data_IF_947487908158
#
_entry.id   IF_947487908158
#
_cell.length_a   1.000
_cell.length_b   1.000
_cell.length_c   1.000
_cell.angle_alpha   90.00
_cell.angle_beta   90.00
_cell.angle_gamma   90.00
#
_symmetry.space_group_name_H-M   'P 1'
#
loop_
_entity.id
_entity.type
_entity.pdbx_description
1 polymer ?
#
# COMPACT_ATOMS: atom_id res chain seq x y z
N UNK A 1 9.31 27.32 -46.56
CA UNK A 1 9.22 26.28 -47.70
C UNK A 1 8.27 26.14 -47.10
N UNK A 2 7.18 26.11 -48.47
CA UNK A 2 5.55 25.58 -48.64
C UNK A 2 5.78 24.44 -49.51
N UNK A 3 4.38 24.11 -49.73
CA UNK A 3 4.38 22.98 -50.38
C UNK A 3 4.03 21.50 -49.65
N UNK A 4 2.37 20.78 -49.95
CA UNK A 4 1.55 20.99 -50.52
C UNK A 4 0.69 19.91 -50.47
N UNK A 5 -0.53 20.16 -50.18
CA UNK A 5 -1.74 19.25 -50.19
C UNK A 5 -1.71 18.81 -51.52
N UNK A 6 -2.50 17.71 -51.97
CA UNK A 6 -3.38 16.72 -53.09
C UNK A 6 -4.51 16.10 -52.78
N UNK A 7 -6.04 17.40 -53.19
CA UNK A 7 -6.73 16.14 -52.89
C UNK A 7 -7.04 15.47 -54.83
N UNK A 8 -7.62 14.42 -54.32
CA UNK A 8 -8.52 13.69 -55.62
C UNK A 8 -9.48 13.36 -55.55
N UNK A 9 -10.78 13.35 -56.20
CA UNK A 9 -12.38 13.41 -56.78
C UNK A 9 -12.17 12.42 -57.69
N UNK A 10 -13.24 11.62 -58.29
CA UNK A 10 -13.87 9.85 -58.08
C UNK A 10 -13.66 9.93 -59.71
N UNK A 11 -13.79 8.74 -60.18
CA UNK A 11 -13.86 7.97 -61.09
C UNK A 11 -15.58 6.98 -61.08
N UNK A 12 -16.18 7.65 -61.74
CA UNK A 12 -17.96 6.76 -62.20
C UNK A 12 -17.73 5.94 -63.58
N UNK A 13 -17.91 4.93 -62.93
CA UNK A 13 -18.59 4.19 -64.11
C UNK A 13 -19.62 3.18 -64.01
N UNK A 14 -20.37 3.69 -65.20
CA UNK A 14 -22.24 3.25 -65.14
C UNK A 14 -22.27 1.92 -65.58
N UNK A 15 -22.84 0.56 -64.72
CA UNK A 15 -24.43 -0.19 -65.64
C UNK A 15 -23.35 -1.17 -66.48
N UNK A 16 -24.20 -2.52 -65.62
CA UNK A 16 -24.28 -3.99 -66.42
C UNK A 16 -25.54 -4.60 -65.88
N UNK A 17 -26.55 -4.76 -66.06
CA UNK A 17 -27.39 -5.64 -65.65
C UNK A 17 -27.46 -6.58 -66.59
N UNK A 18 -27.97 -7.45 -65.15
CA UNK A 18 -28.07 -8.94 -65.98
C UNK A 18 -29.22 -9.64 -64.90
N UNK A 19 -30.20 -9.97 -65.65
CA UNK A 19 -31.51 -10.11 -65.34
C UNK A 19 -31.12 -11.69 -65.13
N UNK A 20 -31.38 -12.34 -64.21
CA UNK A 20 -32.16 -14.04 -64.16
C UNK A 20 -32.65 -14.60 -63.47
N UNK A 21 -34.15 -14.64 -63.81
CA UNK A 21 -34.72 -15.20 -63.36
C UNK A 21 -35.17 -16.77 -62.83
N UNK A 22 -35.38 -17.04 -61.39
CA UNK A 22 -35.86 -18.18 -61.19
C UNK A 22 -36.29 -18.56 -59.53
N UNK A 23 -37.69 -18.95 -59.66
CA UNK A 23 -38.55 -19.47 -58.77
C UNK A 23 -38.38 -20.37 -57.31
N UNK A 24 -38.60 -19.80 -56.50
CA UNK A 24 -39.95 -20.75 -55.56
C UNK A 24 -39.50 -21.10 -53.87
N UNK A 25 -40.60 -21.36 -53.31
CA UNK A 25 -40.61 -21.65 -51.90
C UNK A 25 -39.36 -21.64 -51.00
N UNK A 26 -39.23 -21.48 -49.50
CA UNK A 26 -38.82 -22.64 -48.72
C UNK A 26 -39.13 -21.70 -47.55
N UNK A 27 -39.84 -22.32 -46.31
CA UNK A 27 -39.93 -22.32 -45.11
C UNK A 27 -39.26 -21.01 -44.37
N UNK A 28 -40.43 -20.64 -43.52
CA UNK A 28 -39.78 -19.62 -42.61
C UNK A 28 -38.82 -20.40 -41.61
N UNK A 29 -37.96 -20.27 -41.22
CA UNK A 29 -36.96 -20.97 -39.74
C UNK A 29 -36.92 -19.62 -38.87
N UNK A 30 -37.59 -20.14 -37.60
CA UNK A 30 -37.27 -19.33 -36.61
C UNK A 30 -35.86 -19.64 -35.98
N UNK A 31 -35.18 -18.15 -35.67
CA UNK A 31 -33.96 -17.95 -35.54
C UNK A 31 -34.13 -18.26 -33.81
N UNK A 32 -33.85 -19.24 -33.50
CA UNK A 32 -33.61 -19.55 -31.68
C UNK A 32 -32.48 -18.72 -31.55
N UNK A 33 -32.54 -17.59 -30.80
CA UNK A 33 -31.87 -17.07 -30.65
C UNK A 33 -30.78 -18.27 -29.21
N UNK A 34 -29.83 -18.71 -28.84
CA UNK A 34 -29.65 -19.32 -27.57
C UNK A 34 -29.10 -18.03 -26.98
N UNK A 35 -30.06 -18.25 -26.10
CA UNK A 35 -29.48 -17.01 -24.80
C UNK A 35 -28.97 -18.02 -23.68
N UNK A 36 -27.36 -17.34 -24.26
CA UNK A 36 -26.38 -18.09 -23.27
C UNK A 36 -26.18 -17.12 -21.70
N UNK A 37 -26.76 -18.24 -21.24
CA UNK A 37 -26.32 -17.87 -19.76
C UNK A 37 -25.13 -17.75 -19.54
N UNK A 38 -24.79 -16.39 -19.12
CA UNK A 38 -24.06 -16.11 -18.58
C UNK A 38 -23.76 -16.52 -17.20
N UNK A 39 -23.00 -17.62 -16.61
CA UNK A 39 -23.09 -17.90 -15.47
C UNK A 39 -22.36 -17.02 -14.48
N UNK A 40 -23.48 -16.45 -13.55
CA UNK A 40 -23.20 -15.72 -12.25
C UNK A 40 -22.07 -16.08 -11.96
N UNK A 41 -20.71 -15.58 -11.69
CA UNK A 41 -19.41 -15.58 -10.79
C UNK A 41 -20.06 -15.32 -9.63
N UNK A 42 -19.57 -17.06 -9.33
CA UNK A 42 -19.53 -17.18 -7.15
C UNK A 42 -19.34 -16.06 -7.03
N UNK A 43 -19.66 -15.19 -5.65
CA UNK A 43 -18.59 -14.18 -4.78
C UNK A 43 -17.51 -14.74 -4.32
N UNK A 44 -16.70 -14.33 -5.02
CA UNK A 44 -15.23 -14.98 -4.11
C UNK A 44 -15.11 -14.16 -2.91
N UNK A 45 -14.53 -15.32 -1.74
CA UNK A 45 -14.70 -15.24 -0.64
C UNK A 45 -12.91 -14.24 0.01
N UNK A 46 -13.39 -13.03 0.30
CA UNK A 46 -12.55 -12.42 0.84
C UNK A 46 -11.04 -13.57 1.49
N UNK A 47 -9.92 -13.29 0.75
CA UNK A 47 -8.87 -13.65 1.80
C UNK A 47 -7.53 -13.58 1.40
N UNK A 48 -6.34 -14.11 2.30
CA UNK A 48 -5.15 -14.09 2.10
C UNK A 48 -4.48 -15.24 1.83
N UNK A 49 -4.02 -15.81 0.54
CA UNK A 49 -3.00 -16.98 0.28
C UNK A 49 -1.93 -16.89 -0.22
N UNK A 50 -1.07 -17.83 1.33
CA UNK A 50 0.62 -17.56 1.22
C UNK A 50 0.54 -17.67 -0.40
N UNK A 51 1.87 -16.59 -0.78
CA UNK A 51 2.78 -16.92 -2.16
C UNK A 51 4.01 -17.65 -1.83
N UNK A 52 5.00 -16.61 -0.57
CA UNK A 52 6.28 -16.92 -0.03
C UNK A 52 6.43 -16.29 1.34
N UNK A 53 7.66 -16.54 2.02
CA UNK A 53 8.13 -16.21 3.15
C UNK A 53 9.60 -15.94 2.37
N UNK A 54 10.46 -14.81 3.25
CA UNK A 54 11.89 -14.47 3.43
C UNK A 54 12.37 -15.60 4.62
N UNK A 55 13.54 -15.92 4.13
CA UNK A 55 14.07 -16.70 5.34
C UNK A 55 13.97 -15.56 6.81
N UNK A 56 14.41 -16.45 7.78
CA UNK A 56 14.05 -15.94 8.87
C UNK A 56 15.31 -14.88 9.92
N UNK A 57 15.66 -13.51 8.79
CA UNK A 57 16.60 -13.21 8.76
C UNK A 57 16.91 -11.42 9.53
N UNK A 58 15.32 -11.77 8.99
CA UNK A 58 14.95 -9.76 9.38
C UNK A 58 14.85 -9.87 10.73
N UNK A 59 15.72 -9.55 11.83
CA UNK A 59 15.55 -9.34 12.84
C UNK A 59 14.23 -7.83 13.21
N UNK A 60 13.34 -8.66 14.25
CA UNK A 60 12.09 -8.04 14.20
C UNK A 60 11.95 -6.77 13.52
N UNK A 61 11.34 -7.26 12.45
CA UNK A 61 10.92 -6.15 11.46
C UNK A 61 9.22 -5.81 11.49
N UNK A 62 9.74 -4.76 11.81
CA UNK A 62 8.17 -3.59 12.01
C UNK A 62 7.47 -3.25 10.78
N UNK A 63 8.03 -2.77 9.68
CA UNK A 63 7.57 -2.58 8.30
C UNK A 63 7.82 -3.02 6.76
N UNK A 64 7.16 -3.30 6.15
CA UNK A 64 7.59 -2.97 4.84
C UNK A 64 7.02 -2.48 3.35
N UNK A 65 7.77 -1.67 2.71
CA UNK A 65 7.81 -0.61 2.08
C UNK A 65 7.92 -1.44 0.51
N UNK A 66 7.17 -1.27 -0.28
CA UNK A 66 7.49 -1.83 -1.99
C UNK A 66 7.32 -0.41 -2.45
N UNK A 67 8.59 -0.30 -3.29
CA UNK A 67 9.60 0.71 -4.08
C UNK A 67 9.47 0.72 -5.67
N UNK A 68 7.97 0.73 -6.70
CA UNK A 68 7.57 0.14 -7.91
C UNK A 68 8.74 0.75 -8.87
N UNK A 69 9.05 2.07 -8.59
CA UNK A 69 10.43 2.46 -9.40
C UNK A 69 12.00 1.14 -8.98
N UNK A 70 12.35 0.63 -8.71
CA UNK A 70 13.24 0.02 -8.54
C UNK A 70 13.10 -1.95 -8.55
N UNK A 71 11.43 -2.15 -8.02
CA UNK A 71 10.58 -3.53 -7.99
C UNK A 71 11.57 -4.08 -6.35
N UNK A 72 11.36 -3.15 -5.50
CA UNK A 72 13.06 -3.21 -4.88
C UNK A 72 11.25 -3.39 -3.25
N UNK A 73 12.11 -4.53 -2.25
CA UNK A 73 10.80 -4.10 -0.91
C UNK A 73 12.12 -3.59 0.16
N UNK A 74 11.69 -2.42 0.80
CA UNK A 74 12.68 -1.93 1.62
C UNK A 74 11.80 -2.64 2.96
N UNK A 75 12.59 -3.12 3.78
CA UNK A 75 12.05 -3.46 5.20
C UNK A 75 13.01 -3.44 6.40
N UNK A 76 12.00 -2.16 7.46
CA UNK A 76 12.57 -2.12 8.17
C UNK A 76 12.91 -3.33 9.82
N UNK A 77 14.03 -3.16 9.97
CA UNK A 77 15.03 -3.98 11.14
C UNK A 77 15.34 -3.20 12.41
N UNK A 78 14.15 -3.09 13.37
CA UNK A 78 14.49 -2.99 14.84
C UNK A 78 15.75 -3.31 15.49
N UNK A 79 16.10 -5.16 15.05
CA UNK A 79 17.10 -5.54 15.84
C UNK A 79 17.52 -5.51 17.50
N UNK A 80 17.20 -4.45 18.24
CA UNK A 80 17.21 -4.08 19.80
C UNK A 80 15.91 -4.02 20.39
N UNK A 81 15.53 -3.55 21.31
CA UNK A 81 14.35 -2.75 21.64
C UNK A 81 13.56 -1.87 20.82
N UNK A 82 12.50 -1.75 20.87
CA UNK A 82 11.59 -1.28 20.12
C UNK A 82 11.42 -0.07 20.40
N UNK A 83 11.71 0.63 21.61
CA UNK A 83 12.07 1.67 22.15
C UNK A 83 13.56 2.63 22.60
N UNK A 84 14.58 1.67 22.22
CA UNK A 84 15.77 1.61 22.48
C UNK A 84 16.55 2.59 21.54
N UNK A 85 17.55 3.57 21.91
CA UNK A 85 18.39 4.51 21.09
C UNK A 85 19.42 3.92 21.02
N UNK A 86 20.02 3.05 20.22
CA UNK A 86 21.47 1.58 20.77
C UNK A 86 21.87 2.18 19.06
N UNK A 87 21.79 1.92 17.97
CA UNK A 87 22.13 2.31 16.90
C UNK A 87 22.40 1.00 16.22
N UNK A 88 21.43 -0.20 16.54
CA UNK A 88 21.46 -1.62 15.93
C UNK A 88 20.52 -1.81 14.75
N UNK A 89 19.35 -0.94 14.68
CA UNK A 89 18.41 -1.21 13.50
C UNK A 89 19.02 -0.79 12.03
N UNK A 90 18.50 -1.48 11.38
CA UNK A 90 18.62 -1.54 10.11
C UNK A 90 17.72 -1.34 9.23
N UNK A 91 18.17 -0.97 7.95
CA UNK A 91 17.03 -1.20 6.14
C UNK A 91 17.63 -2.19 5.59
N UNK A 92 16.74 -3.03 5.35
CA UNK A 92 17.14 -4.55 3.95
C UNK A 92 16.35 -3.78 3.08
N UNK A 93 17.00 -4.33 1.68
CA UNK A 93 16.35 -4.81 0.73
C UNK A 93 16.28 -6.08 0.07
N UNK A 94 14.80 -6.55 0.10
CA UNK A 94 14.64 -7.55 -0.50
C UNK A 94 13.69 -7.64 -1.86
N UNK A 95 14.06 -8.77 -2.44
CA UNK A 95 13.26 -8.95 -3.76
C UNK A 95 12.07 -8.77 -3.79
N UNK A 96 11.17 -8.31 -4.50
CA UNK A 96 9.54 -8.80 -4.87
C UNK A 96 9.41 -10.56 -4.61
N UNK A 97 10.41 -11.57 -5.26
CA UNK A 97 10.11 -12.73 -4.83
C UNK A 97 10.68 -13.40 -3.62
N UNK A 98 10.45 -12.41 -2.21
CA UNK A 98 11.26 -12.76 -1.31
C UNK A 98 13.07 -13.28 -1.11
N UNK A 99 13.67 -12.97 -1.90
CA UNK A 99 15.20 -13.25 -1.67
C UNK A 99 15.76 -12.00 -1.26
N UNK A 100 16.35 -12.08 -0.12
CA UNK A 100 17.33 -10.71 0.83
C UNK A 100 18.33 -10.88 0.20
N UNK A 101 18.36 -9.31 -0.74
CA UNK A 101 19.33 -9.37 -1.55
C UNK A 101 20.32 -8.51 -0.99
N UNK A 102 20.22 -7.54 0.13
CA UNK A 102 21.14 -6.72 1.27
C UNK A 102 20.53 -6.55 2.21
N UNK A 103 20.88 -7.14 3.31
CA UNK A 103 20.49 -7.39 4.44
C UNK A 103 20.07 -5.67 5.59
N UNK A 104 21.64 -5.29 5.42
CA UNK A 104 21.90 -4.56 6.19
C UNK A 104 22.72 -2.72 5.28
N UNK A 105 21.23 -2.60 4.42
CA UNK A 105 21.82 -1.57 3.16
C UNK A 105 21.69 -0.07 3.68
N UNK A 106 20.98 -0.21 5.11
CA UNK A 106 21.27 0.84 6.00
C UNK A 106 21.36 0.36 7.39
N UNK A 107 22.19 0.86 8.23
CA UNK A 107 22.57 0.68 9.70
C UNK A 107 22.70 1.96 10.51
N UNK A 108 23.25 1.62 11.67
CA UNK A 108 23.20 2.98 12.41
C UNK A 108 22.04 3.63 12.84
N UNK A 109 20.63 3.11 12.69
CA UNK A 109 19.14 3.29 13.12
C UNK A 109 19.50 2.64 14.18
N UNK A 110 17.97 3.63 15.27
CA UNK A 110 17.69 3.19 16.64
C UNK A 110 16.70 1.72 16.70
N UNK A 111 15.99 2.24 16.33
CA UNK A 111 14.65 1.51 15.70
C UNK A 111 13.40 1.61 14.89
N UNK A 112 13.77 1.33 13.42
CA UNK A 112 13.17 1.97 12.19
C UNK A 112 11.90 1.49 12.01
N UNK A 113 11.00 2.25 11.93
CA UNK A 113 9.82 1.99 11.57
C UNK A 113 8.95 2.11 10.25
N UNK A 114 7.96 2.75 10.27
CA UNK A 114 6.74 3.35 9.13
C UNK A 114 8.14 3.72 8.16
N UNK A 115 8.04 3.66 6.60
CA UNK A 115 8.82 3.98 5.73
C UNK A 115 7.48 4.63 4.59
N UNK A 116 8.55 5.70 4.16
CA UNK A 116 7.94 6.26 2.82
C UNK A 116 8.78 6.53 1.79
N UNK A 117 8.38 6.62 0.68
CA UNK A 117 9.30 7.58 -0.47
C UNK A 117 8.70 8.73 -0.84
N UNK A 118 9.70 9.81 -0.82
CA UNK A 118 9.29 10.97 -1.79
C UNK A 118 10.69 11.80 -2.38
N UNK A 119 10.04 11.59 -4.05
CA UNK A 119 11.07 11.90 -4.59
C UNK A 119 12.14 10.59 -4.46
N UNK A 120 13.71 11.25 -4.86
CA UNK A 120 14.74 9.81 -4.61
C UNK A 120 14.89 9.33 -3.28
N UNK A 121 14.33 10.03 -2.00
CA UNK A 121 15.29 9.95 -0.80
C UNK A 121 13.63 8.89 0.34
N UNK A 122 13.72 7.68 0.67
CA UNK A 122 13.03 6.81 1.95
C UNK A 122 13.42 7.48 3.14
N UNK A 123 12.39 7.63 3.41
CA UNK A 123 11.95 8.49 5.59
C UNK A 123 11.61 7.77 6.02
N UNK A 124 12.08 7.67 6.94
CA UNK A 124 12.07 6.46 8.47
C UNK A 124 11.56 7.04 9.29
N UNK A 125 10.72 6.90 10.22
CA UNK A 125 11.03 7.32 11.53
C UNK A 125 11.88 6.18 12.28
N UNK A 126 12.48 7.05 13.07
CA UNK A 126 13.32 6.28 13.85
C UNK A 126 13.21 6.97 15.78
N UNK A 127 12.06 6.44 16.23
CA UNK A 127 11.77 6.92 17.75
C UNK A 127 11.27 7.79 17.94
N UNK A 128 12.37 9.16 18.01
CA UNK A 128 11.86 10.48 18.21
C UNK A 128 12.56 11.42 17.01
N UNK A 129 12.96 10.68 15.71
CA UNK A 129 13.36 11.78 14.84
C UNK A 129 12.72 10.93 13.36
N UNK A 130 12.98 11.89 12.24
CA UNK A 130 12.41 11.34 10.56
C UNK A 130 14.16 11.12 10.24
N UNK A 131 14.14 9.88 9.75
CA UNK A 131 15.39 9.97 8.86
C UNK A 131 15.04 10.52 7.51
N UNK A 132 16.18 10.92 6.71
CA UNK A 132 16.10 10.49 5.23
C UNK A 132 17.69 9.66 4.69
N UNK A 133 17.03 9.49 3.59
CA UNK A 133 18.11 8.52 2.84
C UNK A 133 17.86 8.37 1.51
N UNK A 134 19.03 8.64 1.06
CA UNK A 134 19.20 8.53 -0.71
C UNK A 134 18.93 7.18 -0.93
N UNK A 135 17.84 6.95 -1.80
CA UNK A 135 17.50 5.40 -2.61
C UNK A 135 18.66 4.75 -3.11
N UNK A 136 19.35 6.17 -4.10
CA UNK A 136 20.53 5.37 -4.80
C UNK A 136 21.79 4.81 -4.24
N UNK A 137 22.21 5.42 -2.74
CA UNK A 137 23.75 5.20 -2.23
C UNK A 137 23.02 4.72 -0.64
N UNK A 138 22.13 4.74 -0.35
CA UNK A 138 21.84 4.40 1.40
C UNK A 138 22.34 4.94 1.86
N UNK A 139 23.12 6.64 1.78
CA UNK A 139 23.29 7.48 2.28
C UNK A 139 21.98 8.20 3.48
N UNK A 140 22.24 8.16 4.47
CA UNK A 140 21.45 9.14 5.48
C UNK A 140 21.78 10.75 5.23
N UNK A 141 21.02 11.54 4.30
CA UNK A 141 21.26 12.74 3.88
C UNK A 141 21.04 13.88 5.10
N UNK A 142 19.75 13.60 5.39
CA UNK A 142 19.82 14.84 6.65
C UNK A 142 18.66 13.35 8.00
N UNK A 143 18.72 14.23 9.42
CA UNK A 143 18.05 13.46 10.30
C UNK A 143 17.57 15.33 10.76
N UNK A 144 16.09 14.53 10.94
CA UNK A 144 14.71 15.73 11.33
C UNK A 144 14.48 15.18 13.24
N UNK A 145 14.93 16.11 14.01
CA UNK A 145 14.81 16.14 15.54
C UNK A 145 12.76 16.74 14.86
N UNK A 146 11.91 15.61 16.21
CA UNK A 146 11.08 16.23 16.26
C UNK A 146 10.70 16.14 17.68
N UNK A 147 10.57 18.28 18.12
CA UNK A 147 10.58 18.25 19.48
C UNK A 147 9.53 17.84 20.52
N UNK A 148 9.62 16.96 21.42
CA UNK A 148 8.64 16.33 22.15
C UNK A 148 8.30 14.85 21.57
N UNK A 149 8.95 14.36 20.50
CA UNK A 149 8.19 12.94 20.22
C UNK A 149 8.58 11.87 21.37
N UNK A 150 7.90 10.53 21.06
CA UNK A 150 8.31 10.02 22.10
C UNK A 150 8.26 8.54 21.46
N UNK A 151 7.24 8.33 20.21
CA UNK A 151 7.43 7.30 19.73
C UNK A 151 6.80 7.24 18.54
N UNK A 152 7.64 7.88 17.40
CA UNK A 152 7.37 7.91 16.03
C UNK A 152 7.37 6.18 15.41
N UNK A 153 6.33 6.12 14.91
CA UNK A 153 5.74 4.84 13.97
C UNK A 153 5.47 5.19 12.86
N UNK A 154 3.96 4.89 12.29
CA UNK A 154 4.08 4.67 10.80
C UNK A 154 4.13 5.94 9.55
N UNK A 155 4.52 6.20 9.11
CA UNK A 155 4.88 7.22 8.04
C UNK A 155 4.34 6.74 6.16
N UNK A 156 3.85 8.12 6.26
CA UNK A 156 3.50 8.28 4.33
C UNK A 156 3.13 9.11 3.74
N UNK A 157 3.60 9.52 2.09
CA UNK A 157 3.85 10.53 1.22
C UNK A 157 2.24 11.36 0.42
N UNK A 158 2.27 12.13 0.22
CA UNK A 158 1.24 12.62 -0.91
C UNK A 158 2.20 13.47 -1.98
N UNK A 159 3.76 12.56 -2.00
CA UNK A 159 4.32 13.50 -2.70
C UNK A 159 5.40 14.93 -2.69
N UNK A 160 4.00 15.79 -1.22
CA UNK A 160 4.96 17.04 -1.33
C UNK A 160 5.45 16.92 0.29
N UNK A 161 4.15 16.41 1.04
CA UNK A 161 5.02 16.20 2.56
C UNK A 161 4.73 14.31 2.99
N UNK A 162 5.72 14.85 3.49
CA UNK A 162 5.62 13.15 4.59
C UNK A 162 4.61 13.41 5.87
N UNK A 163 3.80 12.53 6.13
CA UNK A 163 2.88 12.52 7.59
C UNK A 163 3.43 11.24 8.08
N UNK A 164 3.75 11.57 9.71
CA UNK A 164 4.17 10.58 10.02
C UNK A 164 3.37 10.63 11.81
N UNK A 165 3.48 8.92 12.37
CA UNK A 165 2.35 8.96 13.39
C UNK A 165 3.50 9.38 14.70
N UNK A 166 3.21 9.70 15.74
CA UNK A 166 3.95 9.69 16.88
C UNK A 166 2.90 8.97 17.99
N UNK A 167 2.90 8.05 18.36
CA UNK A 167 1.58 6.39 18.98
C UNK A 167 1.71 7.20 20.59
N UNK A 168 3.07 7.69 21.17
CA UNK A 168 2.89 7.83 22.23
C UNK A 168 2.70 9.52 23.03
N UNK A 169 2.46 10.73 21.67
CA UNK A 169 1.92 11.89 21.97
C UNK A 169 0.70 11.75 21.47
N UNK A 170 0.03 11.18 20.77
CA UNK A 170 -1.05 10.69 19.93
C UNK A 170 -0.82 11.96 18.85
N UNK A 171 -0.01 12.17 18.37
CA UNK A 171 -0.19 13.48 17.25
C UNK A 171 0.32 12.53 15.82
N UNK A 172 -0.48 13.69 14.79
CA UNK A 172 0.31 13.35 13.16
C UNK A 172 0.87 14.41 13.16
N UNK A 173 2.42 14.15 12.53
CA UNK A 173 3.01 15.04 12.39
C UNK A 173 3.45 15.13 10.36
N UNK A 174 3.88 16.67 10.40
CA UNK A 174 4.39 15.82 8.69
C UNK A 174 5.67 17.10 8.50
N UNK A 175 6.40 16.54 7.44
CA UNK A 175 7.50 17.27 6.97
C UNK A 175 7.34 18.02 5.82
N UNK A 176 7.54 19.07 5.65
CA UNK A 176 7.17 20.44 4.35
C UNK A 176 8.90 20.89 4.39
N UNK A 177 9.23 21.22 2.94
CA UNK A 177 10.29 22.18 3.00
C UNK A 177 11.13 22.10 3.67
N UNK A 178 11.82 21.14 4.53
CA UNK A 178 12.74 21.09 5.55
C UNK A 178 12.03 21.14 6.70
N UNK A 179 11.09 21.78 7.22
CA UNK A 179 10.20 22.15 8.38
C UNK A 179 9.38 21.04 8.76
N UNK A 180 9.14 20.81 10.42
CA UNK A 180 8.40 19.58 10.70
C UNK A 180 6.94 20.72 11.84
N UNK A 181 6.39 20.06 11.04
CA UNK A 181 4.66 20.99 11.26
C UNK A 181 3.49 19.17 11.97
N UNK A 182 2.62 20.22 12.97
CA UNK A 182 1.71 19.36 13.57
C UNK A 182 0.35 19.60 12.40
N UNK A 183 -0.10 18.02 12.49
CA UNK A 183 -1.42 17.75 11.20
C UNK A 183 -2.74 17.72 12.27
N UNK A 184 -2.45 16.98 13.23
CA UNK A 184 -3.43 16.60 13.76
C UNK A 184 -2.68 16.41 15.15
N UNK A 185 -3.79 16.52 16.42
CA UNK A 185 -3.93 15.97 17.60
C UNK A 185 -4.38 15.13 18.18
N UNK A 186 -4.43 14.23 19.54
CA UNK A 186 -5.29 13.74 19.97
C UNK A 186 -5.70 12.29 19.48
N UNK A 187 -5.12 12.12 18.58
CA UNK A 187 -5.09 10.76 18.10
C UNK A 187 -4.68 9.51 18.55
N UNK A 188 -5.77 8.98 19.30
CA UNK A 188 -5.25 8.05 20.21
C UNK A 188 -4.37 6.42 20.06
N UNK A 189 -3.17 6.56 20.26
CA UNK A 189 -2.52 5.75 19.59
C UNK A 189 -2.79 5.55 18.05
N UNK A 190 -2.24 6.43 17.96
CA UNK A 190 -2.66 6.60 16.34
C UNK A 190 -1.08 5.83 15.66
N UNK A 191 -1.81 4.82 14.75
CA UNK A 191 -0.64 4.05 14.53
C UNK A 191 -0.11 4.15 13.12
N UNK A 192 -1.07 3.32 11.87
CA UNK A 192 -1.21 3.09 10.79
C UNK A 192 -1.41 4.09 10.44
N UNK A 193 -0.83 4.80 8.95
CA UNK A 193 -1.06 6.06 8.36
C UNK A 193 -1.15 5.92 6.83
N UNK A 194 -1.70 6.04 5.92
CA UNK A 194 -1.97 6.08 4.26
C UNK A 194 -2.34 7.28 3.44
N UNK A 195 -1.79 7.84 2.55
CA UNK A 195 -2.29 9.00 1.89
C UNK A 195 -2.88 7.88 0.80
N UNK A 196 -3.95 7.67 0.31
CA UNK A 196 -5.20 7.43 -0.77
C UNK A 196 -5.39 8.15 -1.75
N UNK A 197 -5.86 7.76 -2.48
CA UNK A 197 -6.54 8.52 -3.78
C UNK A 197 -6.80 9.98 -3.63
N UNK A 198 -6.39 11.31 -4.09
CA UNK A 198 -6.45 12.20 -4.15
C UNK A 198 -5.54 13.62 -3.23
N UNK A 199 -4.61 12.47 -2.53
CA UNK A 199 -3.73 12.91 -1.15
C UNK A 199 -4.94 13.07 0.06
N UNK A 200 -5.40 12.27 -0.19
CA UNK A 200 -6.71 12.23 1.47
C UNK A 200 -5.61 11.36 2.33
N UNK A 201 -5.29 11.71 3.70
CA UNK A 201 -4.60 10.77 4.77
C UNK A 201 -5.63 10.06 5.49
N UNK A 202 -5.34 9.27 4.99
CA UNK A 202 -6.24 7.88 6.40
C UNK A 202 -5.26 7.59 7.35
N UNK A 203 -5.60 7.40 8.63
CA UNK A 203 -5.10 6.56 9.90
C UNK A 203 -5.96 5.55 10.64
N UNK A 204 -5.25 4.91 11.09
CA UNK A 204 -5.75 4.20 12.02
C UNK A 204 -4.76 3.75 13.58
N UNK A 205 -6.26 4.18 13.93
CA UNK A 205 -5.87 4.21 16.21
C UNK A 205 -6.72 3.27 16.71
N UNK A 206 -6.86 3.73 18.48
CA UNK A 206 -7.40 2.85 18.90
C UNK A 206 -9.27 3.20 19.00
N UNK A 207 -9.69 3.91 18.02
CA UNK A 207 -11.05 4.22 17.49
C UNK A 207 -11.15 3.94 16.47
N UNK A 208 -10.41 3.39 15.43
CA UNK A 208 -10.96 2.88 14.14
C UNK A 208 -9.96 3.40 12.95
N UNK A 209 -10.42 2.95 11.66
CA UNK A 209 -10.22 3.62 10.81
C UNK A 209 -10.47 5.02 10.66
N UNK A 210 -9.83 6.06 10.41
CA UNK A 210 -10.42 7.41 10.13
C UNK A 210 -9.58 7.80 8.98
N UNK A 211 -10.84 9.06 8.23
CA UNK A 211 -10.19 9.46 6.68
C UNK A 211 -9.94 11.21 7.77
N UNK A 212 -9.20 11.61 7.33
CA UNK A 212 -8.79 13.03 7.67
C UNK A 212 -8.95 14.25 6.37
N UNK A 213 -9.78 15.28 6.96
CA UNK A 213 -9.53 16.69 6.07
C UNK A 213 -8.72 17.39 6.77
N UNK A 214 -8.21 18.18 5.24
CA UNK A 214 -7.12 19.29 5.21
C UNK A 214 -7.00 20.04 6.76
N UNK A 215 -7.60 19.69 7.44
CA UNK A 215 -7.67 21.17 8.47
C UNK A 215 -7.40 19.90 9.70
N UNK A 216 -6.78 18.68 9.96
CA UNK A 216 -7.07 17.91 11.41
C UNK A 216 -8.03 16.56 11.56
N UNK A 217 -9.46 17.86 11.29
CA UNK A 217 -10.24 16.89 11.81
C UNK A 217 -10.55 15.55 10.86
N UNK A 218 -11.67 14.48 11.36
CA UNK A 218 -11.86 13.69 10.55
C UNK A 218 -13.19 12.90 10.90
N UNK A 219 -13.37 11.50 10.02
CA UNK A 219 -14.66 10.61 9.72
C UNK A 219 -14.37 9.53 10.28
N UNK A 220 -15.07 8.50 11.16
CA UNK A 220 -14.54 7.27 11.69
C UNK A 220 -15.38 6.73 9.90
N UNK A 221 -14.29 5.80 9.37
CA UNK A 221 -14.94 4.85 8.27
C UNK A 221 -15.30 3.40 8.90
N UNK A 222 -14.27 2.75 9.92
CA UNK A 222 -14.59 1.70 10.42
C UNK A 222 -14.54 1.91 12.25
N UNK A 223 -15.47 1.06 13.04
CA UNK A 223 -14.98 1.39 14.28
C UNK A 223 -15.10 -0.43 14.84
N UNK A 224 -14.36 -1.20 14.15
CA UNK A 224 -14.64 -2.58 14.38
C UNK A 224 -13.22 -3.12 14.53
N UNK A 225 -12.23 -2.60 13.21
CA UNK A 225 -10.87 -2.51 13.76
C UNK A 225 -10.23 -1.42 14.48
N UNK A 226 -9.85 -1.23 15.88
CA UNK A 226 -9.63 -0.82 16.66
C UNK A 226 -7.81 -0.61 16.67
N UNK A 227 -6.69 -0.10 17.24
CA UNK A 227 -5.37 -0.15 17.51
C UNK A 227 -4.64 -0.61 16.63
N UNK A 228 -5.11 -0.84 15.12
CA UNK A 228 -4.71 -1.62 14.18
C UNK A 228 -2.90 -0.88 14.19
N UNK A 229 -2.41 -1.76 13.36
CA UNK A 229 -1.31 -1.50 13.02
C UNK A 229 -0.82 -0.96 11.09
N UNK A 230 -0.49 -1.55 10.51
CA UNK A 230 -0.65 -0.93 9.22
C UNK A 230 -1.57 -1.23 8.34
N UNK A 231 -2.03 -0.24 7.30
CA UNK A 231 -2.91 0.25 6.50
C UNK A 231 -2.61 0.46 5.15
N UNK A 232 -3.44 -0.64 4.44
CA UNK A 232 -3.44 -0.12 2.67
C UNK A 232 -4.66 0.60 2.40
N UNK A 233 -4.27 1.51 1.34
CA UNK A 233 -6.19 2.16 0.33
C UNK A 233 -6.02 1.38 -0.69
N UNK A 234 -6.88 0.91 -0.87
CA UNK A 234 -7.36 0.38 -1.90
C UNK A 234 -7.95 0.95 -3.22
N UNK A 235 -8.97 1.78 -2.54
CA UNK A 235 -9.81 2.55 -3.07
C UNK A 235 -10.85 3.73 -2.30
N UNK A 236 -11.32 4.67 -2.33
CA UNK A 236 -12.33 5.06 -1.30
C UNK A 236 -13.11 4.88 -0.05
N UNK A 237 -12.98 3.32 -0.72
CA UNK A 237 -13.91 2.53 0.09
C UNK A 237 -13.87 1.29 0.91
N UNK A 238 -12.14 1.00 0.26
CA UNK A 238 -11.66 -0.62 0.41
C UNK A 238 -10.75 -0.13 1.14
N UNK A 239 -10.30 -0.97 2.19
CA UNK A 239 -9.15 -1.16 3.32
C UNK A 239 -8.45 -2.12 3.60
N UNK A 240 -7.16 -2.54 3.50
CA UNK A 240 -6.63 -3.59 4.45
C UNK A 240 -5.68 -2.96 5.77
N UNK A 241 -6.41 -3.14 6.82
CA UNK A 241 -5.99 -3.34 8.05
C UNK A 241 -5.61 -4.09 8.96
N UNK A 242 -4.27 -4.04 9.66
CA UNK A 242 -3.52 -5.40 10.55
C UNK A 242 -3.80 -4.74 11.67
N UNK A 243 -3.67 -5.85 12.79
CA UNK A 243 -3.63 -5.87 13.71
C UNK A 243 -2.51 -6.54 14.50
N UNK A 244 -1.89 -5.77 15.14
CA UNK A 244 -0.22 -6.66 15.59
C UNK A 244 -0.21 -7.95 16.08
N UNK A 245 -1.12 -8.19 16.94
CA UNK A 245 -1.63 -9.60 17.44
C UNK A 245 -1.52 -10.64 16.30
N UNK A 246 -1.81 -10.51 15.27
CA UNK A 246 -1.61 -11.38 14.10
C UNK A 246 -3.05 -11.55 12.92
N UNK A 247 -3.65 -10.49 13.39
CA UNK A 247 -4.67 -10.24 12.54
C UNK A 247 -5.06 -9.55 11.38
N UNK A 248 -5.46 -9.73 9.63
CA UNK A 248 -5.62 -8.43 8.88
C UNK A 248 -7.17 -8.56 8.41
N UNK A 249 -7.92 -7.80 8.36
CA UNK A 249 -9.22 -7.22 8.16
C UNK A 249 -9.13 -6.65 6.73
N UNK A 250 -10.21 -7.19 5.96
CA UNK A 250 -10.71 -5.98 4.86
C UNK A 250 -11.60 -5.31 4.99
N UNK A 251 -11.57 -4.06 4.55
CA UNK A 251 -12.63 -3.16 5.75
C UNK A 251 -13.33 -2.73 4.12
N UNK A 252 -14.67 -3.04 3.90
CA UNK A 252 -15.17 -3.04 2.93
C UNK A 252 -16.61 -1.95 3.14
N UNK A 253 -16.92 -0.47 2.45
CA UNK A 253 -18.11 0.37 2.74
C UNK A 253 -18.06 0.00 4.48
N UNK A 254 -17.48 0.85 5.64
CA UNK A 254 -16.67 0.70 6.78
C UNK A 254 -17.20 -0.40 7.62
N UNK A 255 -17.42 -1.76 6.64
CA UNK A 255 -17.46 -2.99 7.28
C UNK A 255 -16.77 -4.10 7.16
N UNK A 256 -16.03 -4.37 8.36
CA UNK A 256 -14.60 -5.01 8.43
C UNK A 256 -15.19 -6.43 8.17
N UNK A 257 -14.08 -7.71 7.22
CA UNK A 257 -13.98 -8.84 7.35
C UNK A 257 -12.83 -9.33 7.46
N UNK A 258 -12.55 -10.02 8.79
CA UNK A 258 -11.02 -11.09 8.95
C UNK A 258 -10.51 -11.77 7.40
N UNK A 259 -9.65 -11.97 7.19
CA UNK A 259 -9.28 -12.36 5.87
C UNK A 259 -7.73 -13.06 6.35
N UNK A 260 -7.27 -12.79 7.42
CA UNK A 260 -5.73 -13.94 7.65
C UNK A 260 -5.87 -13.58 9.30
N UNK A 261 -5.57 -14.73 10.14
CA UNK A 261 -5.38 -14.83 11.48
C UNK A 261 -4.32 -15.73 11.81
N UNK A 262 -2.98 -14.91 12.38
CA UNK A 262 -1.93 -15.68 12.75
C UNK A 262 -1.83 -15.72 14.21
N UNK A 263 -2.69 -15.40 15.02
CA UNK A 263 -2.52 -15.37 16.37
C UNK A 263 -2.15 -16.42 16.95
N UNK A 264 -2.67 -17.40 16.84
CA UNK A 264 -2.32 -18.92 17.38
C UNK A 264 -0.65 -19.64 16.89
N UNK A 265 -0.57 -19.10 15.74
CA UNK A 265 0.91 -19.28 15.33
C UNK A 265 1.66 -18.43 15.93
N UNK A 266 1.73 -16.91 16.71
CA UNK A 266 2.30 -15.74 17.59
C UNK A 266 3.11 -15.42 16.53
N UNK A 267 2.67 -15.17 15.02
CA UNK A 267 3.49 -14.43 14.34
C UNK A 267 2.14 -12.98 14.36
N UNK A 268 2.89 -12.04 14.56
CA UNK A 268 2.47 -10.54 14.68
C UNK A 268 2.32 -10.14 13.07
N UNK A 269 1.26 -9.10 12.76
CA UNK A 269 0.82 -8.73 11.70
C UNK A 269 1.32 -7.04 12.10
N UNK A 270 2.52 -6.87 11.68
CA UNK A 270 2.86 -5.04 12.21
C UNK A 270 2.76 -4.09 10.77
N UNK A 271 3.32 -3.43 10.31
CA UNK A 271 2.97 -2.21 9.36
C UNK A 271 2.93 -3.37 8.08
N UNK A 272 2.29 -2.80 7.45
CA UNK A 272 1.51 -3.79 5.94
C UNK A 272 2.28 -3.31 4.90
N UNK A 273 2.97 -3.69 3.78
CA UNK A 273 3.01 -3.85 2.66
C UNK A 273 1.96 -4.33 1.22
N UNK A 274 2.24 -3.65 0.42
CA UNK A 274 1.39 -3.63 -0.92
C UNK A 274 2.22 -3.92 -2.22
N UNK A 275 1.83 -4.59 -2.99
CA UNK A 275 2.66 -4.98 -4.18
C UNK A 275 1.14 -4.57 -5.42
N UNK A 276 0.54 -2.88 -5.61
CA UNK A 276 -0.46 -2.85 -6.05
C UNK A 276 -1.31 -3.92 -7.54
N UNK A 277 -0.13 -4.36 -8.27
CA UNK A 277 -0.66 -4.71 -9.59
C UNK A 277 -0.54 -6.57 -9.91
N UNK A 278 0.10 -6.68 -8.58
CA UNK A 278 -0.30 -8.29 -8.78
C UNK A 278 -1.38 -8.37 -7.45
N UNK A 279 -2.02 -7.70 -6.49
CA UNK A 279 -2.63 -7.69 -5.31
C UNK A 279 -1.86 -8.28 -4.39
N UNK A 280 -0.70 -8.48 -4.00
CA UNK A 280 0.07 -8.67 -2.89
C UNK A 280 -0.11 -7.74 -2.10
N UNK A 281 0.05 -8.79 -1.07
CA UNK A 281 0.10 -8.12 0.61
C UNK A 281 1.47 -8.41 1.25
N UNK A 282 2.43 -7.38 1.51
CA UNK A 282 3.29 -7.61 2.59
C UNK A 282 3.53 -7.75 3.98
N UNK A 283 3.68 -9.17 4.49
CA UNK A 283 3.33 -9.02 6.04
C UNK A 283 4.66 -9.15 6.67
N UNK A 284 5.28 -7.95 7.69
CA UNK A 284 5.86 -8.49 8.40
C UNK A 284 5.88 -8.86 9.68
N UNK A 285 6.55 -9.92 10.07
CA UNK A 285 6.42 -11.04 11.52
C UNK A 285 6.71 -10.78 12.65
N UNK A 286 7.12 -9.46 12.65
CA UNK A 286 7.66 -9.14 14.01
C UNK A 286 8.47 -9.36 14.60
N UNK A 287 7.90 -10.98 15.63
CA UNK A 287 8.78 -11.86 16.25
C UNK A 287 9.88 -13.06 15.51
N UNK A 288 9.19 -13.53 14.38
CA UNK A 288 9.05 -14.86 13.14
C UNK A 288 10.59 -14.31 12.87
N UNK A 289 10.50 -12.72 11.90
CA UNK A 289 11.48 -12.48 11.95
C UNK A 289 12.06 -12.25 10.34
N UNK A 290 10.53 -12.81 9.67
CA UNK A 290 10.51 -12.72 8.03
C UNK A 290 9.42 -11.52 7.60
N UNK A 291 9.64 -11.38 6.21
CA UNK A 291 8.28 -10.85 5.68
C UNK A 291 7.43 -12.17 4.88
N UNK A 292 6.30 -11.89 4.73
CA UNK A 292 5.75 -12.94 4.45
C UNK A 292 4.79 -12.28 2.99
N UNK A 293 4.47 -12.71 1.93
CA UNK A 293 3.50 -12.24 0.86
C UNK A 293 2.17 -13.28 0.66
N UNK A 294 1.41 -12.36 0.51
CA UNK A 294 0.06 -13.10 0.77
C UNK A 294 -0.50 -12.60 -1.15
N UNK A 295 -1.34 -13.59 -1.90
CA UNK A 295 -2.28 -12.94 -2.81
C UNK A 295 -3.48 -12.71 -2.07
N UNK A 296 -3.76 -11.15 -2.05
CA UNK A 296 -5.39 -10.82 -1.85
C UNK A 296 -6.32 -11.28 -3.13
N UNK A 297 -7.41 -11.47 -2.36
CA UNK A 297 -8.38 -11.87 -3.48
C UNK A 297 -9.74 -11.33 -2.63
N UNK A 298 -10.51 -10.16 -3.41
CA UNK A 298 -11.36 -9.72 -2.52
C UNK A 298 -12.63 -9.35 -3.59
#
# INVERSE_FOLDING_TARGET
MKFSAKSYTPLVFSIGAVVGLAMACGTATTNQESEGTVAAEEPVEPGLELLWETPAELTTNESVHFEESGDILYVANIEGGPDEKDGVGSISKVSTSGEILERDWVTGLHAPKGMTVMNDHLYVTDIDHLVEIDLATGEITETYEVEGAVFLNDATSDGKKVFFSDMRTNTIHYLEDGGIHTFATEQKSINGLRIGNGGILYGLDAEGLKQYNSDGSFELINTEVTGGDGLIVLDEQTFIASRWAGEIYLVQEGKATKILDTTEEESNTADIGFIPDENIVLVPTFFKNKVVAYQLTY
#
